data_IF_076166917545
#
_entry.id   IF_076166917545
#
_cell.length_a   1.000
_cell.length_b   1.000
_cell.length_c   1.000
_cell.angle_alpha   90.00
_cell.angle_beta   90.00
_cell.angle_gamma   90.00
#
_symmetry.space_group_name_H-M   'P 1'
#
loop_
_entity.id
_entity.type
_entity.pdbx_description
1 polymer ?
#
# COMPACT_ATOMS: atom_id res chain seq x y z
N UNK A 1 42.73 16.89 -27.03
CA UNK A 1 41.39 18.20 -26.39
C UNK A 1 40.69 16.88 -26.05
N UNK A 2 40.79 15.58 -25.64
CA UNK A 2 39.63 14.77 -26.49
C UNK A 2 39.44 13.69 -25.03
N UNK A 3 39.78 13.79 -23.79
CA UNK A 3 40.20 12.75 -22.92
C UNK A 3 39.17 13.16 -21.78
N UNK A 4 38.84 14.52 -21.59
CA UNK A 4 37.94 15.19 -20.98
C UNK A 4 36.26 15.23 -20.79
N UNK A 5 35.65 14.24 -22.01
CA UNK A 5 34.29 14.21 -22.10
C UNK A 5 33.92 12.78 -21.77
N UNK A 6 34.81 11.84 -21.35
CA UNK A 6 34.29 10.64 -21.36
C UNK A 6 33.70 9.92 -19.57
N UNK A 7 34.36 11.43 -18.89
CA UNK A 7 33.94 11.25 -17.45
C UNK A 7 32.78 11.49 -16.62
N UNK A 8 32.02 12.73 -17.19
CA UNK A 8 30.89 13.08 -17.38
C UNK A 8 30.31 12.07 -17.33
N UNK A 9 30.03 11.00 -18.07
CA UNK A 9 28.67 9.89 -18.73
C UNK A 9 28.88 9.13 -17.73
N UNK A 10 30.01 8.14 -17.01
CA UNK A 10 29.98 7.66 -16.00
C UNK A 10 29.63 7.49 -14.84
N UNK A 11 29.77 9.04 -14.66
CA UNK A 11 28.91 9.69 -12.65
C UNK A 11 27.02 10.08 -12.58
N UNK A 12 26.94 9.68 -14.51
CA UNK A 12 25.43 10.15 -14.31
C UNK A 12 24.47 8.59 -14.36
N UNK A 13 25.38 7.86 -13.45
CA UNK A 13 24.60 5.97 -13.39
C UNK A 13 24.74 5.87 -12.25
N UNK A 14 25.37 6.48 -11.60
CA UNK A 14 25.53 6.51 -10.03
C UNK A 14 24.77 6.52 -9.06
N UNK A 15 23.02 7.66 -9.74
CA UNK A 15 22.38 8.07 -8.72
C UNK A 15 21.11 7.53 -8.82
N UNK A 16 21.01 6.16 -8.78
CA UNK A 16 19.61 5.56 -8.92
C UNK A 16 19.66 4.89 -7.68
N UNK A 17 19.33 5.51 -6.23
CA UNK A 17 19.70 4.96 -5.15
C UNK A 17 17.95 4.41 -5.01
N UNK A 18 18.14 3.06 -5.26
CA UNK A 18 17.11 2.05 -4.38
C UNK A 18 16.35 2.58 -3.71
N UNK A 19 15.13 2.72 -3.83
CA UNK A 19 13.67 2.77 -2.56
C UNK A 19 14.34 1.78 -1.75
N UNK A 20 15.15 2.31 -0.42
CA UNK A 20 15.35 1.67 0.52
C UNK A 20 14.11 0.58 0.96
N UNK A 21 14.64 -0.64 2.11
CA UNK A 21 13.19 -0.65 2.55
C UNK A 21 12.92 -0.50 4.24
N UNK A 22 12.96 0.70 4.23
CA UNK A 22 12.83 1.88 5.31
C UNK A 22 11.68 2.47 4.92
N UNK A 23 11.39 3.06 3.55
CA UNK A 23 10.20 4.01 3.49
C UNK A 23 8.92 3.21 3.25
N UNK A 24 8.84 1.52 2.86
CA UNK A 24 8.08 0.63 2.47
C UNK A 24 7.25 0.84 4.04
N UNK A 25 7.93 0.70 5.22
CA UNK A 25 7.46 0.08 6.20
C UNK A 25 6.21 1.29 6.89
N UNK A 26 6.94 2.42 6.27
CA UNK A 26 5.87 3.41 7.58
C UNK A 26 4.35 3.34 6.28
N UNK A 27 4.78 3.53 4.70
CA UNK A 27 3.39 3.10 4.06
C UNK A 27 2.52 1.85 4.14
N UNK A 28 3.09 0.79 4.52
CA UNK A 28 2.58 -0.76 4.89
C UNK A 28 1.44 0.21 6.01
N UNK A 29 2.16 0.78 7.01
CA UNK A 29 1.30 0.91 8.00
C UNK A 29 0.43 2.19 8.23
N UNK A 30 0.12 2.71 7.15
CA UNK A 30 -0.68 3.69 6.85
C UNK A 30 -1.92 3.37 6.27
N UNK A 31 -1.74 2.73 5.13
CA UNK A 31 -2.34 2.00 4.49
C UNK A 31 -3.33 0.89 5.25
N UNK A 32 -2.47 0.49 6.67
CA UNK A 32 -3.41 -1.06 6.98
C UNK A 32 -4.43 0.06 8.87
N UNK A 33 -4.03 0.84 8.76
CA UNK A 33 -4.69 2.00 9.49
C UNK A 33 -5.93 2.67 8.66
N UNK A 34 -5.55 3.19 7.59
CA UNK A 34 -6.90 3.48 6.87
C UNK A 34 -7.61 2.02 6.43
N UNK A 35 -7.29 1.11 6.60
CA UNK A 35 -7.77 -0.20 6.60
C UNK A 35 -9.18 -0.52 7.72
N UNK A 36 -8.51 -0.25 9.09
CA UNK A 36 -9.00 -0.25 10.22
C UNK A 36 -10.02 0.64 10.00
N UNK A 37 -10.00 2.02 10.28
CA UNK A 37 -10.75 2.69 10.17
C UNK A 37 -12.00 3.12 9.44
N UNK A 38 -11.62 2.16 7.88
CA UNK A 38 -13.07 1.66 7.24
C UNK A 38 -14.22 0.89 7.91
N UNK A 39 -13.29 -0.34 8.59
CA UNK A 39 -14.30 -1.45 8.97
C UNK A 39 -14.80 -1.05 10.52
N UNK A 40 -14.39 -0.07 10.92
CA UNK A 40 -14.72 1.04 12.67
C UNK A 40 -15.88 1.48 11.59
N UNK A 41 -15.99 2.55 11.09
CA UNK A 41 -16.72 3.84 10.65
C UNK A 41 -18.37 2.38 10.06
N UNK A 42 -17.84 1.55 9.32
CA UNK A 42 -19.22 0.35 9.20
C UNK A 42 -19.66 -0.27 9.85
N UNK A 43 -18.90 -0.82 11.07
CA UNK A 43 -19.63 -1.38 12.35
C UNK A 43 -20.14 -0.43 13.01
N UNK A 44 -19.86 1.05 13.55
CA UNK A 44 -20.67 2.03 13.97
C UNK A 44 -21.84 2.36 12.90
N UNK A 45 -21.91 2.34 11.56
CA UNK A 45 -22.99 2.45 10.72
C UNK A 45 -23.88 1.32 10.58
N UNK A 46 -23.51 -0.02 10.93
CA UNK A 46 -25.12 -1.05 11.43
C UNK A 46 -24.89 -0.92 13.00
N UNK A 47 -24.63 -0.52 14.05
CA UNK A 47 -25.02 -0.33 14.82
C UNK A 47 -25.82 1.15 14.77
N UNK A 48 -25.81 1.83 14.09
CA UNK A 48 -26.90 3.16 14.47
C UNK A 48 -27.75 2.83 13.42
N UNK A 49 -28.08 1.84 12.94
CA UNK A 49 -28.98 1.33 12.33
C UNK A 49 -30.20 0.62 12.73
N UNK A 50 -29.43 -0.10 13.84
CA UNK A 50 -30.60 -1.02 14.50
C UNK A 50 -31.04 -0.27 16.04
N UNK A 51 -30.45 1.06 16.05
CA UNK A 51 -30.94 1.90 17.16
C UNK A 51 -31.98 2.93 16.02
N UNK A 52 -32.26 2.85 14.78
CA UNK A 52 -33.64 3.56 14.09
C UNK A 52 -34.93 2.70 14.26
N UNK A 53 -35.92 3.46 14.65
CA UNK A 53 -37.33 2.61 14.13
C UNK A 53 -37.65 2.10 12.89
N UNK A 54 -37.86 1.09 12.86
CA UNK A 54 -37.97 0.36 11.30
C UNK A 54 -39.08 1.21 10.54
N UNK A 55 -38.45 1.26 9.11
CA UNK A 55 -39.07 2.28 7.92
C UNK A 55 -39.26 4.04 8.37
N UNK A 56 -38.28 4.51 9.31
CA UNK A 56 -37.98 5.95 9.44
C UNK A 56 -37.31 6.02 8.51
N UNK A 57 -37.45 7.27 7.93
CA UNK A 57 -36.49 7.97 6.72
C UNK A 57 -35.14 8.30 6.62
N UNK A 58 -34.49 7.96 8.22
CA UNK A 58 -33.19 7.84 9.19
C UNK A 58 -32.48 6.01 9.12
N UNK A 59 -33.90 5.23 9.08
CA UNK A 59 -33.80 4.04 9.12
C UNK A 59 -33.52 3.36 7.52
N UNK A 60 -34.15 3.83 6.78
CA UNK A 60 -34.03 3.40 5.22
C UNK A 60 -32.80 3.99 4.38
N UNK A 61 -32.50 5.42 5.08
CA UNK A 61 -31.07 6.00 4.08
C UNK A 61 -29.90 5.03 5.21
N UNK A 62 -29.91 5.33 6.09
CA UNK A 62 -28.73 4.13 6.64
C UNK A 62 -28.50 2.63 6.17
N UNK A 63 -29.51 1.83 5.69
CA UNK A 63 -29.98 0.90 5.20
C UNK A 63 -29.42 1.03 3.55
N UNK A 64 -29.89 1.94 3.18
CA UNK A 64 -28.82 1.97 1.63
C UNK A 64 -27.74 2.80 1.55
N UNK A 65 -27.29 3.26 2.45
CA UNK A 65 -25.87 3.62 2.73
C UNK A 65 -25.17 2.25 2.61
N UNK A 66 -25.50 1.21 3.87
CA UNK A 66 -25.06 -0.07 4.32
C UNK A 66 -24.70 -0.88 2.74
N UNK A 67 -26.50 -1.45 2.30
CA UNK A 67 -26.80 -1.46 0.91
C UNK A 67 -25.57 -1.56 -0.14
N UNK A 68 -25.47 -0.63 -0.58
CA UNK A 68 -24.26 0.33 -1.60
C UNK A 68 -22.85 0.29 -1.07
N UNK A 69 -22.49 0.06 -0.10
CA UNK A 69 -21.02 -0.27 0.93
C UNK A 69 -20.70 -1.76 0.65
N UNK A 70 -22.07 -3.02 1.33
CA UNK A 70 -22.42 -4.47 0.92
C UNK A 70 -21.57 -4.66 -0.49
N UNK A 71 -22.38 -3.63 -1.73
CA UNK A 71 -22.18 -4.36 -3.06
C UNK A 71 -21.01 -3.36 -3.54
N UNK A 72 -20.28 -2.38 -2.53
CA UNK A 72 -18.77 -2.03 -3.20
C UNK A 72 -18.04 -2.34 -2.07
N UNK A 73 -17.89 -3.09 -1.34
CA UNK A 73 -16.71 -3.96 -0.25
C UNK A 73 -16.11 -4.86 -1.06
N UNK A 74 -16.60 -5.77 -2.01
CA UNK A 74 -16.05 -6.91 -2.90
C UNK A 74 -15.26 -6.33 -3.39
N UNK A 75 -15.45 -5.03 -3.80
CA UNK A 75 -14.35 -4.17 -5.36
C UNK A 75 -13.30 -3.65 -4.25
N UNK A 76 -14.03 -3.14 -3.10
CA UNK A 76 -12.31 -2.08 -2.37
C UNK A 76 -11.99 -3.44 -2.08
N UNK A 77 -12.38 -4.48 -1.59
CA UNK A 77 -11.41 -6.05 -1.26
C UNK A 77 -10.49 -6.38 -1.98
N UNK A 78 -11.48 -6.60 -3.57
CA UNK A 78 -10.64 -6.84 -4.70
C UNK A 78 -9.24 -5.51 -5.24
N UNK A 79 -9.64 -4.27 -4.70
CA UNK A 79 -8.13 -4.01 -5.06
C UNK A 79 -7.36 -3.74 -3.63
N UNK A 80 -7.67 -3.90 -2.80
CA UNK A 80 -6.76 -4.21 -1.53
C UNK A 80 -6.23 -5.43 -1.47
N UNK A 81 -6.59 -6.75 -2.27
CA UNK A 81 -5.83 -7.54 -2.52
C UNK A 81 -4.35 -7.43 -3.35
N UNK A 82 -4.97 -6.52 -4.80
CA UNK A 82 -3.83 -6.23 -5.39
C UNK A 82 -2.92 -4.85 -5.19
N UNK A 83 -3.57 -4.50 -4.04
CA UNK A 83 -2.53 -3.62 -3.78
C UNK A 83 -1.41 -4.49 -2.78
N UNK A 84 -1.65 -5.15 -2.07
CA UNK A 84 -0.93 -5.91 -1.01
C UNK A 84 -0.04 -7.03 -1.85
N UNK A 85 -0.71 -7.26 -3.58
CA UNK A 85 0.02 -8.70 -4.35
C UNK A 85 1.62 -7.15 -4.72
N UNK A 86 1.08 -6.34 -4.98
CA UNK A 86 2.12 -5.45 -5.77
C UNK A 86 3.27 -4.93 -4.78
N UNK A 87 2.66 -4.48 -3.28
CA UNK A 87 3.60 -4.28 -1.84
C UNK A 87 4.35 -5.76 -2.35
N UNK A 88 3.82 -7.27 -1.89
CA UNK A 88 4.49 -7.83 -1.55
C UNK A 88 5.38 -8.07 -3.01
N UNK A 89 5.08 -8.21 -4.06
CA UNK A 89 6.14 -8.17 -5.13
C UNK A 89 7.12 -6.94 -5.19
N UNK A 90 7.16 -5.81 -4.66
CA UNK A 90 8.12 -4.48 -5.00
C UNK A 90 8.88 -5.38 -3.74
N UNK A 91 8.92 -5.80 -2.77
CA UNK A 91 9.59 -6.19 -1.48
C UNK A 91 10.35 -7.50 -2.19
N UNK A 92 9.98 -8.47 -2.67
CA UNK A 92 10.49 -9.65 -3.16
C UNK A 92 11.72 -9.06 -4.41
N UNK A 93 11.11 -7.91 -5.38
CA UNK A 93 12.27 -7.86 -6.12
C UNK A 93 13.48 -7.02 -5.44
N UNK A 94 12.89 -6.10 -4.24
CA UNK A 94 13.90 -5.70 -3.75
C UNK A 94 15.33 -6.35 -2.76
N UNK A 95 14.41 -7.27 -2.52
CA UNK A 95 15.45 -8.11 -1.44
C UNK A 95 16.44 -9.26 -2.32
N UNK A 96 15.77 -9.58 -3.82
CA UNK A 96 17.06 -9.66 -4.58
C UNK A 96 18.18 -9.27 -5.00
N UNK A 97 17.78 -7.67 -5.15
CA UNK A 97 18.48 -6.81 -5.79
C UNK A 97 19.65 -6.89 -4.22
N UNK A 98 19.44 -6.71 -3.11
CA UNK A 98 20.29 -5.95 -1.49
C UNK A 98 21.00 -7.37 -1.67
N UNK A 99 20.76 -8.92 -2.04
CA UNK A 99 21.58 -10.17 -1.28
C UNK A 99 22.56 -10.31 -2.63
N UNK A 100 22.62 -9.20 -4.09
CA UNK A 100 23.67 -9.75 -4.60
C UNK A 100 25.20 -8.84 -4.52
N UNK A 101 25.14 -8.09 -3.64
CA UNK A 101 26.24 -7.12 -3.55
C UNK A 101 27.27 -7.42 -2.26
N UNK A 102 27.00 -8.48 -1.75
CA UNK A 102 27.11 -8.60 -0.46
C UNK A 102 28.57 -9.89 -0.08
N UNK A 103 29.23 -10.48 -0.62
CA UNK A 103 30.04 -11.41 -0.87
C UNK A 103 31.73 -11.10 -1.55
N UNK A 104 32.25 -10.46 -1.49
CA UNK A 104 33.71 -10.29 -2.50
C UNK A 104 34.78 -9.27 -1.42
N UNK A 105 34.72 -9.51 -0.14
CA UNK A 105 36.14 -8.90 -0.29
C UNK A 105 36.99 -9.74 0.74
N UNK A 106 38.07 -10.43 0.09
CA UNK A 106 38.74 -11.16 0.90
C UNK A 106 39.58 -10.80 2.09
N UNK A 107 39.68 -11.70 3.12
CA UNK A 107 40.96 -11.54 3.81
C UNK A 107 41.73 -12.10 3.57
N UNK A 108 43.03 -11.88 2.77
CA UNK A 108 44.36 -12.74 3.16
C UNK A 108 45.24 -11.24 3.58
#
# INVERSE_FOLDING_TARGET
LMAHRKEGLVAKMRGKKGLTLGDAFPAVLTVLLVGILLVASLFLLTELSTTFTADSAAANASNDLITRFDNTIPLVGLILIIVMIAIVIGVLVSSFFVQGSGRGRGRV
#
